data_IF_122726881991
#
_entry.id   IF_122726881991
#
_cell.length_a   1.000
_cell.length_b   1.000
_cell.length_c   1.000
_cell.angle_alpha   90.00
_cell.angle_beta   90.00
_cell.angle_gamma   90.00
#
_symmetry.space_group_name_H-M   'P 1'
#
loop_
_entity.id
_entity.type
_entity.pdbx_description
1 polymer ?
#
# COMPACT_ATOMS: atom_id res chain seq x y z
N UNK A 1 -22.16 30.10 13.30
CA UNK A 1 -20.88 29.46 14.14
C UNK A 1 -19.96 30.27 14.40
N UNK A 2 -19.30 30.45 15.69
CA UNK A 2 -17.76 30.98 15.43
C UNK A 2 -16.92 29.65 14.50
N UNK A 3 -16.01 30.02 13.24
CA UNK A 3 -14.81 29.50 13.07
C UNK A 3 -13.89 29.85 14.28
N UNK A 4 -13.74 28.47 15.14
CA UNK A 4 -12.36 28.44 15.68
C UNK A 4 -10.97 28.74 14.61
N UNK A 5 -9.99 29.73 14.97
CA UNK A 5 -8.80 29.29 13.97
C UNK A 5 -8.01 27.98 14.23
N UNK A 6 -8.64 27.66 13.03
CA UNK A 6 -8.54 26.03 13.05
C UNK A 6 -6.75 25.79 12.62
N UNK A 7 -6.23 25.09 13.30
CA UNK A 7 -5.25 24.58 12.59
C UNK A 7 -5.15 23.63 11.75
N UNK A 8 -3.95 23.92 10.62
CA UNK A 8 -4.35 23.24 9.16
C UNK A 8 -4.95 22.43 9.08
N UNK A 9 -5.57 21.90 8.29
CA UNK A 9 -6.57 20.19 8.08
C UNK A 9 -5.65 19.14 8.13
N UNK A 10 -4.19 20.05 7.08
CA UNK A 10 -3.68 18.28 6.93
C UNK A 10 -2.02 18.73 8.12
N UNK A 11 -2.65 19.07 9.24
CA UNK A 11 -2.29 19.08 10.51
C UNK A 11 -2.34 17.26 11.92
N UNK A 12 -3.40 16.49 10.44
CA UNK A 12 -3.93 14.65 10.78
C UNK A 12 -2.80 14.40 11.25
N UNK A 13 -2.29 13.72 12.51
CA UNK A 13 -0.78 12.98 12.80
C UNK A 13 -1.10 11.99 11.66
N UNK A 14 -2.59 11.19 10.97
CA UNK A 14 -2.65 9.87 10.82
C UNK A 14 -1.96 10.29 9.62
N UNK A 15 -2.47 11.01 8.83
CA UNK A 15 -1.91 11.40 7.43
C UNK A 15 -0.62 12.03 7.18
N UNK A 16 -0.05 12.44 7.99
CA UNK A 16 1.48 12.78 8.39
C UNK A 16 2.16 11.08 8.72
N UNK A 17 1.52 10.11 9.53
CA UNK A 17 2.32 8.68 9.98
C UNK A 17 2.29 8.04 8.38
N UNK A 18 1.33 7.97 8.01
CA UNK A 18 0.97 7.29 6.35
C UNK A 18 2.05 8.33 5.06
N UNK A 19 2.29 9.69 5.67
CA UNK A 19 3.00 10.63 4.59
C UNK A 19 4.49 9.77 4.89
N UNK A 20 5.18 9.35 6.52
CA UNK A 20 6.31 9.57 6.80
C UNK A 20 6.56 8.29 6.59
N UNK A 21 5.47 6.93 6.29
CA UNK A 21 5.83 5.68 6.07
C UNK A 21 6.14 5.56 4.19
N UNK A 22 5.26 6.56 3.81
CA UNK A 22 5.03 6.77 2.17
C UNK A 22 6.36 6.68 1.45
N UNK A 23 6.72 8.00 1.94
CA UNK A 23 7.10 8.69 1.05
C UNK A 23 8.78 9.12 1.81
N UNK A 24 9.10 9.94 3.31
CA UNK A 24 10.37 10.04 3.69
C UNK A 24 10.72 8.69 3.78
N UNK A 25 10.62 7.26 4.23
CA UNK A 25 11.61 6.29 4.29
C UNK A 25 12.17 5.96 2.99
N UNK A 26 11.40 6.03 2.11
CA UNK A 26 11.67 5.61 0.40
C UNK A 26 12.46 6.74 0.15
N UNK A 27 12.22 7.82 0.27
CA UNK A 27 13.66 8.75 0.03
C UNK A 27 14.85 9.29 -0.09
N UNK A 28 15.22 8.15 1.19
CA UNK A 28 16.62 7.58 1.20
C UNK A 28 17.82 7.73 0.20
N UNK A 29 18.33 8.25 0.07
CA UNK A 29 19.24 7.73 -1.05
C UNK A 29 20.38 6.59 -0.58
N UNK A 30 20.32 6.38 0.69
CA UNK A 30 21.11 4.71 1.01
C UNK A 30 20.09 3.90 1.03
N UNK A 31 19.20 3.98 1.61
CA UNK A 31 17.96 2.90 1.18
C UNK A 31 17.71 2.35 -0.08
N UNK A 32 17.93 3.82 -1.07
CA UNK A 32 17.38 3.29 -2.72
C UNK A 32 18.61 2.35 -3.11
N UNK A 33 18.98 2.87 -2.91
CA UNK A 33 20.74 2.26 -3.61
C UNK A 33 21.16 0.52 -2.72
N UNK A 34 20.44 0.54 -1.51
CA UNK A 34 20.08 -0.64 -1.09
C UNK A 34 18.92 -1.61 -1.89
N UNK A 35 18.32 -0.80 -1.82
CA UNK A 35 16.69 -1.46 -2.61
C UNK A 35 17.14 -2.04 -4.10
N UNK A 36 17.65 -1.30 -4.85
CA UNK A 36 18.05 -1.63 -6.31
C UNK A 36 18.93 -2.76 -6.03
N UNK A 37 20.06 -2.87 -5.02
CA UNK A 37 21.19 -3.84 -5.00
C UNK A 37 20.29 -4.90 -4.83
N UNK A 38 19.20 -4.81 -3.94
CA UNK A 38 18.27 -6.07 -3.75
C UNK A 38 17.53 -6.55 -4.93
N UNK A 39 16.97 -5.70 -5.50
CA UNK A 39 16.10 -6.13 -6.29
C UNK A 39 17.04 -6.82 -7.68
N UNK A 40 18.05 -6.38 -8.05
CA UNK A 40 19.06 -7.26 -8.61
C UNK A 40 19.39 -8.54 -8.37
N UNK A 41 19.73 -8.68 -6.94
CA UNK A 41 19.56 -10.13 -6.37
C UNK A 41 18.87 -10.67 -6.57
N UNK A 42 17.22 -10.48 -6.16
CA UNK A 42 16.11 -11.12 -6.11
C UNK A 42 15.62 -11.44 -7.51
N UNK A 43 16.22 -10.49 -8.74
CA UNK A 43 15.70 -11.01 -9.96
C UNK A 43 16.28 -11.95 -10.86
N UNK A 44 17.82 -12.13 -9.68
CA UNK A 44 18.88 -13.57 -10.36
C UNK A 44 18.17 -14.13 -9.60
N UNK A 45 17.78 -14.56 -8.49
CA UNK A 45 17.29 -15.46 -8.08
C UNK A 45 15.97 -15.98 -8.59
N UNK A 46 15.04 -14.98 -8.69
CA UNK A 46 13.57 -15.97 -9.55
C UNK A 46 14.30 -16.14 -10.98
N UNK A 47 14.89 -15.75 -11.33
CA UNK A 47 15.68 -15.93 -13.60
C UNK A 47 16.07 -17.35 -12.83
N UNK A 48 16.53 -17.60 -11.51
CA UNK A 48 17.57 -18.61 -11.74
C UNK A 48 16.70 -19.79 -10.99
N UNK A 49 15.37 -19.49 -10.78
CA UNK A 49 14.43 -20.50 -9.74
C UNK A 49 13.72 -20.72 -10.88
N UNK A 50 13.01 -19.94 -11.90
CA UNK A 50 12.47 -19.98 -13.19
C UNK A 50 13.05 -21.12 -13.53
N UNK A 51 14.68 -21.25 -14.40
CA UNK A 51 15.20 -21.91 -15.07
C UNK A 51 14.95 -23.40 -14.68
N UNK A 52 15.63 -23.77 -13.10
CA UNK A 52 15.27 -25.04 -12.43
C UNK A 52 14.02 -25.57 -12.99
N UNK A 53 12.62 -24.64 -12.50
CA UNK A 53 11.67 -25.40 -12.74
C UNK A 53 11.50 -25.80 -14.33
N UNK A 54 12.16 -25.13 -15.13
CA UNK A 54 11.74 -25.37 -16.08
C UNK A 54 12.93 -26.93 -16.44
N UNK A 55 13.80 -26.51 -16.26
CA UNK A 55 14.75 -28.13 -16.55
C UNK A 55 14.29 -29.11 -15.33
N UNK A 56 13.93 -28.90 -14.19
CA UNK A 56 13.95 -30.23 -13.39
C UNK A 56 12.56 -30.47 -13.98
N UNK A 57 11.91 -29.88 -14.36
CA UNK A 57 10.15 -29.72 -14.36
C UNK A 57 9.39 -31.27 -13.58
N UNK A 58 9.40 -30.75 -12.02
CA UNK A 58 8.99 -32.12 -11.19
C UNK A 58 7.53 -30.94 -10.80
N UNK A 59 6.33 -31.96 -10.57
CA UNK A 59 4.91 -30.89 -10.54
C UNK A 59 5.52 -30.99 -8.61
N UNK A 60 5.99 -31.87 -8.06
CA UNK A 60 6.77 -32.49 -6.57
C UNK A 60 6.93 -31.50 -6.10
N UNK A 61 8.23 -31.11 -6.97
CA UNK A 61 9.08 -29.50 -7.25
C UNK A 61 8.50 -28.27 -7.00
N UNK A 62 7.42 -28.41 -7.98
CA UNK A 62 6.57 -26.75 -8.11
C UNK A 62 5.52 -26.70 -6.90
N UNK A 63 5.01 -27.79 -6.33
CA UNK A 63 4.21 -27.83 -5.38
C UNK A 63 5.11 -27.15 -4.21
N UNK A 64 6.41 -28.24 -3.77
CA UNK A 64 7.13 -27.26 -2.24
C UNK A 64 7.92 -26.27 -2.70
N UNK A 65 7.84 -25.48 -3.64
CA UNK A 65 8.49 -24.21 -4.09
C UNK A 65 8.03 -23.58 -4.68
N UNK A 66 6.36 -23.56 -4.66
CA UNK A 66 6.07 -22.82 -5.75
C UNK A 66 5.80 -21.40 -4.75
N UNK A 67 5.32 -21.19 -3.48
CA UNK A 67 4.63 -20.35 -2.74
C UNK A 67 6.47 -19.18 -2.64
N UNK A 68 7.22 -20.31 -2.32
CA UNK A 68 8.41 -19.08 -2.38
C UNK A 68 9.02 -17.97 -3.72
N UNK A 69 8.87 -19.05 -4.83
CA UNK A 69 8.59 -18.44 -6.01
C UNK A 69 8.02 -17.37 -6.02
N UNK A 70 6.42 -17.78 -6.14
CA UNK A 70 5.53 -16.21 -6.19
C UNK A 70 5.87 -15.24 -5.24
N UNK A 71 6.18 -15.91 -4.16
CA UNK A 71 6.42 -14.87 -3.27
C UNK A 71 7.71 -13.74 -3.77
N UNK A 72 8.83 -14.06 -4.36
CA UNK A 72 9.34 -13.70 -4.43
C UNK A 72 9.76 -12.99 -5.70
N UNK A 73 8.67 -13.23 -6.98
CA UNK A 73 8.63 -12.71 -7.68
C UNK A 73 7.17 -11.22 -7.37
N UNK A 74 6.24 -11.39 -6.21
CA UNK A 74 5.71 -10.63 -5.83
C UNK A 74 6.18 -9.47 -4.96
N UNK A 75 7.69 -9.68 -4.43
CA UNK A 75 8.23 -8.77 -3.74
C UNK A 75 9.73 -8.63 -5.27
N UNK A 76 9.45 -8.53 -6.21
CA UNK A 76 9.86 -8.04 -7.55
C UNK A 76 9.22 -6.87 -7.85
N UNK A 77 7.99 -7.64 -7.96
CA UNK A 77 7.10 -6.21 -8.48
C UNK A 77 6.59 -5.29 -7.24
N UNK A 78 7.23 -5.75 -6.33
CA UNK A 78 6.40 -4.16 -4.83
C UNK A 78 7.64 -3.32 -5.69
N UNK A 79 9.24 -3.88 -5.55
CA UNK A 79 10.28 -3.32 -6.01
C UNK A 79 10.46 -2.09 -7.25
N UNK A 80 9.86 -3.20 -8.05
CA UNK A 80 9.55 -2.61 -9.30
C UNK A 80 8.59 -1.12 -9.44
N UNK A 81 7.45 -1.61 -8.39
CA UNK A 81 6.36 -0.85 -8.28
C UNK A 81 7.27 0.71 -7.73
N UNK A 82 8.12 0.47 -6.57
CA UNK A 82 8.36 1.91 -5.71
C UNK A 82 8.58 3.32 -6.73
N UNK A 83 9.43 2.93 -7.32
CA UNK A 83 9.19 4.60 -8.35
C UNK A 83 8.21 5.20 -9.03
N UNK A 84 7.35 4.36 -9.33
CA UNK A 84 6.31 4.42 -9.84
C UNK A 84 5.25 5.15 -8.96
N UNK A 85 5.14 4.50 -7.89
CA UNK A 85 4.06 5.08 -6.70
C UNK A 85 4.94 6.27 -6.39
N UNK A 86 6.17 6.32 -6.35
CA UNK A 86 6.37 7.69 -5.80
C UNK A 86 6.42 9.02 -6.71
N UNK A 87 6.33 8.96 -7.64
CA UNK A 87 6.04 9.80 -8.72
C UNK A 87 4.48 10.25 -8.58
N UNK A 88 3.61 9.18 -8.26
CA UNK A 88 2.38 8.97 -8.21
C UNK A 88 1.97 10.02 -7.51
N UNK A 89 2.59 9.67 -5.49
CA UNK A 89 2.61 10.82 -4.66
C UNK A 89 3.05 11.95 -5.07
N UNK A 90 4.27 11.70 -5.14
CA UNK A 90 4.61 13.95 -5.83
C UNK A 90 3.67 14.49 -6.67
N UNK A 91 3.43 14.01 -7.68
CA UNK A 91 2.19 14.69 -8.68
C UNK A 91 0.91 15.02 -8.06
N UNK A 92 0.41 14.22 -6.55
CA UNK A 92 -0.70 14.13 -5.38
C UNK A 92 -0.42 15.63 -4.99
N UNK A 93 1.28 15.44 -4.44
CA UNK A 93 1.19 16.35 -3.59
C UNK A 93 1.22 17.69 -3.69
N UNK A 94 2.11 18.02 -5.55
CA UNK A 94 1.90 18.96 -6.27
C UNK A 94 0.82 20.03 -6.73
N UNK A 95 -0.07 18.68 -7.15
CA UNK A 95 -1.55 19.11 -8.15
C UNK A 95 -2.26 19.34 -6.76
N UNK A 96 -2.20 18.08 -5.50
CA UNK A 96 -3.52 18.84 -4.39
C UNK A 96 -2.71 19.91 -3.32
N UNK A 97 -1.95 20.47 -3.55
CA UNK A 97 -0.89 21.47 -2.73
C UNK A 97 -2.63 22.10 -1.88
N UNK A 98 -2.65 22.22 -0.57
CA UNK A 98 -3.55 23.05 0.12
C UNK A 98 -3.37 24.76 -0.21
N UNK A 99 -2.44 25.23 -0.89
CA UNK A 99 -2.14 26.59 -0.95
C UNK A 99 -3.54 27.26 -1.57
N UNK A 100 -4.97 26.27 -2.04
CA UNK A 100 -6.01 27.17 -2.71
C UNK A 100 -7.24 26.76 -1.52
N UNK A 101 -7.21 25.79 -0.16
CA UNK A 101 -7.63 25.45 0.46
C UNK A 101 -7.36 26.11 1.95
N UNK A 102 -7.45 27.56 2.24
CA UNK A 102 -7.77 27.97 3.12
C UNK A 102 -8.57 28.18 4.16
N UNK A 103 -9.59 27.59 4.06
CA UNK A 103 -11.18 27.44 4.35
C UNK A 103 -10.86 26.43 5.28
N UNK A 104 -11.53 27.18 6.90
CA UNK A 104 -11.54 26.09 8.26
C UNK A 104 -12.75 24.78 7.17
N UNK A 105 -12.60 24.02 7.75
CA UNK A 105 -14.04 22.80 7.14
C UNK A 105 -14.75 22.84 8.47
N UNK A 106 -16.26 22.48 8.15
CA UNK A 106 -17.07 22.17 9.26
C UNK A 106 -16.76 21.64 10.06
N UNK A 107 -17.32 21.00 11.37
CA UNK A 107 -16.72 20.13 12.02
C UNK A 107 -17.22 18.84 11.88
N UNK A 108 -18.71 18.62 10.93
CA UNK A 108 -18.96 17.22 9.90
C UNK A 108 -17.98 16.47 9.19
N UNK A 109 -17.26 17.29 8.44
CA UNK A 109 -16.07 17.22 7.25
C UNK A 109 -14.82 16.53 7.74
N UNK A 110 -14.91 17.27 8.91
CA UNK A 110 -13.32 17.43 9.92
C UNK A 110 -14.05 15.19 10.72
N UNK A 111 -15.03 15.50 10.96
CA UNK A 111 -15.40 14.41 11.68
C UNK A 111 -15.00 13.17 10.69
N UNK A 112 -15.76 13.41 9.56
CA UNK A 112 -16.06 12.07 8.35
C UNK A 112 -14.74 11.68 8.02
N UNK A 113 -13.76 12.24 7.39
CA UNK A 113 -12.28 12.40 7.19
C UNK A 113 -11.31 11.81 8.48
N UNK A 114 -11.92 12.22 9.77
CA UNK A 114 -10.92 11.90 10.65
C UNK A 114 -11.34 10.38 11.17
N UNK A 115 -12.76 9.34 10.68
CA UNK A 115 -13.31 8.48 11.12
C UNK A 115 -12.39 7.73 9.82
N UNK A 116 -12.31 7.75 8.81
CA UNK A 116 -11.50 7.21 7.61
C UNK A 116 -10.15 6.88 7.76
N UNK A 117 -9.64 8.00 7.79
CA UNK A 117 -8.57 8.17 8.22
C UNK A 117 -8.11 7.13 10.02
N UNK A 118 -8.68 6.88 10.51
CA UNK A 118 -8.80 5.91 11.78
C UNK A 118 -8.59 4.86 10.98
N UNK A 119 -9.57 4.28 10.92
CA UNK A 119 -10.04 3.08 9.83
C UNK A 119 -8.76 2.86 9.18
N UNK A 120 -7.76 3.30 8.19
CA UNK A 120 -6.28 2.82 7.55
C UNK A 120 -5.90 3.11 8.66
N UNK A 121 -5.48 4.01 9.44
CA UNK A 121 -4.25 3.77 10.47
C UNK A 121 -4.70 2.01 10.92
N UNK A 122 -5.69 2.34 11.67
CA UNK A 122 -5.68 0.72 12.59
C UNK A 122 -5.07 -0.45 11.49
N UNK A 123 -6.13 -0.32 10.04
CA UNK A 123 -5.41 -1.67 9.43
C UNK A 123 -3.94 -1.87 9.09
N UNK A 124 -3.53 -0.26 9.11
CA UNK A 124 -2.03 -0.15 8.69
C UNK A 124 -1.02 -0.53 10.07
N UNK A 125 -1.39 -0.89 10.89
CA UNK A 125 -1.07 -1.34 12.45
C UNK A 125 -1.13 -2.63 12.30
N UNK A 126 -2.49 -2.94 12.17
CA UNK A 126 -2.27 -4.93 12.02
C UNK A 126 -2.16 -5.43 10.93
N UNK A 127 -1.67 -4.70 10.04
CA UNK A 127 -1.04 -4.70 9.26
C UNK A 127 0.92 -5.23 9.29
N UNK A 128 0.87 -3.76 9.83
CA UNK A 128 2.69 -3.94 10.20
C UNK A 128 2.73 -4.89 11.56
N UNK A 129 2.28 -4.91 12.16
CA UNK A 129 2.67 -5.96 12.94
C UNK A 129 1.93 -7.23 12.81
N UNK A 130 1.60 -7.94 11.62
CA UNK A 130 1.43 -9.43 10.80
C UNK A 130 2.83 -9.04 10.02
N UNK A 131 3.46 -8.48 9.05
CA UNK A 131 4.79 -8.12 8.59
C UNK A 131 5.90 -8.60 9.87
N UNK A 132 5.33 -8.20 11.03
CA UNK A 132 6.82 -7.95 11.91
C UNK A 132 6.69 -9.45 12.48
N UNK A 133 5.68 -10.21 13.15
CA UNK A 133 5.43 -11.35 13.07
C UNK A 133 6.14 -12.69 11.81
N UNK A 134 5.83 -12.66 11.03
CA UNK A 134 6.16 -12.78 9.63
C UNK A 134 7.54 -13.15 9.76
N UNK A 135 8.34 -12.02 9.73
CA UNK A 135 9.42 -11.04 9.72
C UNK A 135 10.42 -12.15 11.06
N UNK A 136 9.87 -11.96 12.27
CA UNK A 136 10.57 -12.76 13.10
C UNK A 136 10.59 -14.29 12.59
N UNK A 137 9.41 -14.76 12.74
CA UNK A 137 9.44 -16.45 12.04
C UNK A 137 10.26 -16.87 11.08
N UNK A 138 10.36 -15.85 9.86
CA UNK A 138 11.61 -15.93 8.77
C UNK A 138 12.77 -16.28 9.15
N UNK A 139 13.07 -15.18 10.21
CA UNK A 139 14.62 -14.86 10.19
C UNK A 139 14.87 -15.75 11.99
N UNK A 140 14.18 -16.69 12.43
CA UNK A 140 14.34 -17.54 13.21
C UNK A 140 14.83 -18.91 12.38
N UNK A 141 15.70 -19.87 12.69
CA UNK A 141 15.50 -20.72 12.38
C UNK A 141 14.75 -21.82 12.41
N UNK A 142 14.06 -22.43 12.11
CA UNK A 142 13.33 -24.25 11.87
C UNK A 142 13.78 -25.02 11.19
N UNK A 143 13.27 -26.27 11.74
CA UNK A 143 13.62 -27.52 11.03
C UNK A 143 12.84 -27.76 9.90
N UNK A 144 14.12 -27.93 8.90
CA UNK A 144 13.28 -28.27 7.52
C UNK A 144 13.17 -27.00 6.49
N UNK A 145 14.13 -25.70 6.90
CA UNK A 145 13.55 -24.65 6.26
C UNK A 145 14.25 -24.83 4.88
N UNK A 146 15.07 -25.50 4.37
CA UNK A 146 14.90 -25.79 3.18
C UNK A 146 14.15 -26.88 2.30
N UNK A 147 12.88 -27.14 2.89
CA UNK A 147 11.67 -28.08 2.33
C UNK A 147 10.62 -26.54 2.30
N UNK A 148 10.92 -25.79 2.84
CA UNK A 148 9.80 -24.66 2.38
C UNK A 148 10.53 -23.42 1.20
N UNK A 149 12.04 -23.39 1.71
CA UNK A 149 12.47 -21.96 1.21
C UNK A 149 13.60 -22.39 0.07
N UNK A 150 13.22 -22.14 -1.19
CA UNK A 150 13.61 -22.50 -2.18
C UNK A 150 15.84 -22.18 -2.16
N UNK A 151 15.75 -21.07 -1.24
CA UNK A 151 17.11 -20.75 -1.22
C UNK A 151 17.88 -21.26 -0.49
N UNK A 152 17.41 -22.18 1.03
CA UNK A 152 18.27 -22.83 1.36
C UNK A 152 18.28 -24.15 0.84
N UNK A 153 17.35 -24.77 -0.13
CA UNK A 153 17.77 -25.90 -0.54
C UNK A 153 19.27 -25.84 -1.80
N UNK A 154 19.09 -24.69 -2.03
CA UNK A 154 20.23 -24.49 -3.06
C UNK A 154 21.44 -24.35 -2.46
N UNK A 155 21.30 -23.78 -1.13
CA UNK A 155 22.50 -23.66 -0.33
C UNK A 155 22.96 -24.98 0.14
N UNK A 156 22.01 -26.17 0.62
CA UNK A 156 22.38 -27.19 0.78
C UNK A 156 22.92 -28.21 -0.16
N UNK A 157 22.66 -28.28 -1.57
CA UNK A 157 22.73 -28.47 -2.72
C UNK A 157 24.32 -28.56 -3.32
N UNK A 158 24.54 -26.97 -3.29
CA UNK A 158 25.62 -26.44 -4.35
C UNK A 158 26.48 -26.23 -3.47
N UNK A 159 26.34 -25.79 -2.40
CA UNK A 159 27.18 -25.59 -0.98
C UNK A 159 27.61 -25.86 0.22
N UNK A 160 27.31 -27.03 0.57
CA UNK A 160 27.42 -27.95 1.47
C UNK A 160 27.86 -27.42 2.82
N UNK A 161 29.15 -26.73 2.34
CA UNK A 161 30.19 -26.58 3.56
C UNK A 161 29.73 -24.98 3.81
N UNK A 162 29.36 -24.33 3.29
CA UNK A 162 29.23 -22.86 3.79
C UNK A 162 27.79 -22.70 3.70
N UNK A 163 26.63 -23.89 3.88
CA UNK A 163 25.29 -23.65 3.85
C UNK A 163 24.74 -23.11 5.26
N UNK A 164 25.44 -23.28 6.45
CA UNK A 164 25.22 -22.96 7.77
C UNK A 164 25.36 -21.25 7.79
N UNK A 165 26.79 -20.92 6.97
CA UNK A 165 26.99 -19.53 6.91
C UNK A 165 26.31 -18.55 5.92
N UNK A 166 25.51 -19.25 4.87
CA UNK A 166 25.00 -18.51 3.47
C UNK A 166 23.45 -18.29 4.30
N UNK A 167 22.95 -19.34 5.30
CA UNK A 167 21.44 -19.30 6.22
C UNK A 167 21.31 -18.13 6.86
N UNK A 168 22.07 -18.05 7.45
CA UNK A 168 22.65 -16.88 8.73
C UNK A 168 22.58 -15.54 7.76
N UNK A 169 23.08 -15.34 6.82
CA UNK A 169 23.48 -14.30 6.17
C UNK A 169 22.64 -13.90 5.36
N UNK A 170 21.60 -14.58 4.92
CA UNK A 170 20.77 -14.64 4.02
C UNK A 170 18.99 -14.27 4.80
N UNK A 171 19.07 -14.82 5.85
CA UNK A 171 17.79 -14.53 7.00
C UNK A 171 17.41 -13.19 7.24
N UNK A 172 18.63 -12.09 7.49
CA UNK A 172 18.15 -10.15 7.78
C UNK A 172 17.33 -10.13 6.51
N UNK A 173 17.76 -10.69 5.10
CA UNK A 173 17.04 -10.34 4.02
C UNK A 173 15.29 -10.19 3.82
N UNK A 174 15.14 -11.14 4.94
CA UNK A 174 13.52 -11.30 4.93
C UNK A 174 12.93 -10.15 5.78
N UNK A 175 13.59 -9.54 6.68
CA UNK A 175 13.18 -8.18 7.13
C UNK A 175 12.80 -6.79 5.81
N UNK A 176 13.73 -7.05 5.39
CA UNK A 176 14.06 -6.34 4.00
C UNK A 176 13.00 -6.63 2.72
N UNK A 177 12.61 -8.06 2.88
CA UNK A 177 11.52 -8.33 1.94
C UNK A 177 10.33 -8.46 2.33
N UNK A 178 9.78 -8.40 3.88
CA UNK A 178 8.85 -8.47 4.36
C UNK A 178 8.11 -6.61 4.84
N UNK A 179 9.18 -6.11 4.70
CA UNK A 179 9.08 -4.92 4.84
C UNK A 179 8.46 -3.76 3.35
N UNK A 180 9.61 -4.21 2.27
CA UNK A 180 9.39 -3.94 0.97
C UNK A 180 7.58 -4.43 0.62
N UNK A 181 7.16 -5.69 0.71
CA UNK A 181 6.03 -5.99 0.36
C UNK A 181 4.64 -5.50 0.74
N UNK A 182 4.85 -4.55 1.67
CA UNK A 182 3.78 -3.66 2.11
C UNK A 182 3.77 -2.15 1.74
N UNK A 183 4.93 -1.78 1.55
CA UNK A 183 4.94 -0.55 0.79
C UNK A 183 4.32 -0.09 -0.18
N UNK A 184 3.69 -0.67 -1.50
CA UNK A 184 3.12 -0.26 -2.01
C UNK A 184 1.58 -0.06 -1.98
N UNK A 185 0.95 -0.83 -1.15
CA UNK A 185 -0.22 -0.60 -0.33
C UNK A 185 -0.65 0.53 0.04
N UNK A 186 0.76 1.37 1.13
CA UNK A 186 0.81 2.06 1.62
C UNK A 186 1.00 2.96 0.88
N UNK A 187 1.33 3.26 0.30
CA UNK A 187 1.26 4.66 -1.12
C UNK A 187 -0.08 4.74 -1.27
N UNK A 188 -0.41 3.74 -1.79
CA UNK A 188 -1.84 3.36 -2.34
C UNK A 188 -2.95 4.45 -1.16
N UNK A 189 -2.83 3.84 -0.60
CA UNK A 189 -3.67 4.17 1.11
C UNK A 189 -3.49 5.91 0.98
N UNK A 190 -2.13 6.23 0.99
CA UNK A 190 -1.58 7.46 1.20
C UNK A 190 -2.40 8.39 -0.18
N UNK A 191 -1.87 7.91 -1.18
CA UNK A 191 -2.72 8.86 -1.99
C UNK A 191 -4.14 8.79 -2.28
N UNK A 192 -4.49 7.74 -1.76
CA UNK A 192 -6.59 8.00 -1.99
C UNK A 192 -6.73 8.44 -1.17
N UNK A 193 -6.10 8.97 0.06
CA UNK A 193 -6.80 9.48 1.53
C UNK A 193 -6.19 11.12 0.90
N UNK A 194 -4.77 11.46 0.52
CA UNK A 194 -4.84 12.72 0.48
C UNK A 194 -5.92 13.59 -0.96
N UNK A 195 -6.44 12.57 -1.96
CA UNK A 195 -6.78 12.87 -2.96
C UNK A 195 -8.90 13.15 -2.37
N UNK A 196 -9.48 11.80 -1.42
CA UNK A 196 -10.46 11.94 -1.10
C UNK A 196 -10.74 13.41 0.28
N UNK A 197 -9.83 13.73 0.78
CA UNK A 197 -9.57 14.69 1.40
C UNK A 197 -9.84 16.22 0.89
N UNK A 198 -9.14 16.51 0.04
CA UNK A 198 -9.61 17.67 -0.95
C UNK A 198 -11.33 17.42 -1.42
N UNK A 199 -11.71 16.12 -2.05
CA UNK A 199 -13.33 16.08 -2.47
C UNK A 199 -13.73 16.13 -1.34
N UNK A 200 -13.59 15.53 0.25
CA UNK A 200 -14.94 16.04 1.08
C UNK A 200 -14.95 17.67 1.27
N UNK A 201 -13.71 18.50 1.15
CA UNK A 201 -13.04 20.07 1.65
C UNK A 201 -14.43 21.24 0.43
N UNK A 202 -14.17 20.58 -0.93
CA UNK A 202 -15.02 21.08 -2.11
C UNK A 202 -16.20 20.63 -1.18
N UNK A 203 -16.76 19.38 -1.01
CA UNK A 203 -18.15 19.00 -0.81
C UNK A 203 -18.79 20.10 0.46
N UNK A 204 -17.95 19.79 1.54
CA UNK A 204 -18.00 20.75 2.60
C UNK A 204 -18.49 22.48 1.71
N UNK A 205 -17.76 22.95 1.01
CA UNK A 205 -18.01 23.70 0.80
C UNK A 205 -19.05 24.25 -0.03
N UNK A 206 -19.59 23.73 -0.38
CA UNK A 206 -20.72 23.43 -1.50
C UNK A 206 -21.97 23.23 -0.41
N UNK A 207 -22.03 22.12 0.45
CA UNK A 207 -22.98 22.19 0.91
C UNK A 207 -22.92 23.57 2.24
N UNK A 208 -21.92 24.16 2.13
CA UNK A 208 -22.21 25.71 3.23
C UNK A 208 -21.77 26.83 2.17
N UNK A 209 -22.48 26.66 0.97
CA UNK A 209 -21.89 28.19 0.38
C UNK A 209 -21.99 29.12 0.38
N UNK A 210 -23.63 29.06 1.30
CA UNK A 210 -24.55 30.28 2.07
C UNK A 210 -24.24 30.96 3.39
N UNK A 211 -23.07 29.99 3.48
CA UNK A 211 -22.26 30.22 5.04
C UNK A 211 -21.64 31.77 5.28
N UNK A 212 -21.96 32.67 5.98
CA UNK A 212 -21.68 34.24 5.91
C UNK A 212 -23.51 35.19 5.99
N UNK A 213 -23.96 34.34 5.52
CA UNK A 213 -25.71 34.92 4.99
C UNK A 213 -26.77 34.53 5.54
N UNK A 214 -27.24 33.64 6.86
CA UNK A 214 -27.85 32.48 7.55
C UNK A 214 -29.07 33.80 8.17
N UNK A 215 -28.49 35.02 8.71
CA UNK A 215 -29.82 35.88 9.48
C UNK A 215 -29.89 37.04 8.59
N UNK A 216 -29.63 37.17 6.95
CA UNK A 216 -30.26 38.57 6.34
C UNK A 216 -31.85 38.09 5.97
N UNK A 217 -32.49 38.72 6.07
CA UNK A 217 -33.66 38.71 5.60
C UNK A 217 -33.61 39.59 3.85
N UNK A 218 -34.50 38.99 3.19
CA UNK A 218 -33.85 39.23 1.41
C UNK A 218 -32.79 38.88 0.49
N UNK A 219 -32.66 37.96 0.70
CA UNK A 219 -31.27 37.24 -0.07
C UNK A 219 -31.56 37.43 -1.38
N UNK A 220 -33.05 36.89 -1.57
CA UNK A 220 -33.16 37.24 -3.19
C UNK A 220 -32.78 38.07 -4.57
N UNK A 221 -32.77 39.50 -3.15
CA UNK A 221 -32.59 40.68 -4.12
C UNK A 221 -30.77 40.95 -3.98
N UNK A 222 -30.42 40.41 -2.94
CA UNK A 222 -29.33 40.86 -2.77
C UNK A 222 -27.82 40.37 -3.66
N UNK A 223 -27.67 41.45 -5.18
CA UNK A 223 -26.94 41.61 -5.87
C UNK A 223 -25.17 41.23 -5.63
N UNK A 224 -24.94 41.23 -4.42
CA UNK A 224 -23.23 41.31 -3.49
C UNK A 224 -23.52 39.53 -3.30
N UNK A 225 -24.30 39.65 -2.47
CA UNK A 225 -24.54 37.62 -2.04
C UNK A 225 -24.84 36.82 -3.27
N UNK A 226 -25.25 37.28 -4.73
CA UNK A 226 -25.34 36.11 -5.76
C UNK A 226 -23.82 36.00 -6.27
N UNK A 227 -23.31 37.37 -6.42
CA UNK A 227 -21.59 37.53 -6.69
C UNK A 227 -20.61 36.57 -6.11
N UNK A 228 -21.03 36.94 -4.59
CA UNK A 228 -19.90 35.71 -3.88
C UNK A 228 -20.38 34.28 -3.96
N UNK A 229 -21.61 34.17 -3.79
CA UNK A 229 -21.98 32.38 -4.38
C UNK A 229 -21.31 31.82 -5.86
N UNK A 230 -21.45 32.95 -7.14
CA UNK A 230 -21.37 32.53 -8.17
C UNK A 230 -19.64 32.07 -7.99
N UNK A 231 -18.58 33.27 -7.02
CA UNK A 231 -17.23 33.33 -7.49
C UNK A 231 -17.13 32.13 -6.59
N UNK A 232 -17.20 31.93 -4.83
CA UNK A 232 -17.48 30.54 -4.58
C UNK A 232 -17.89 29.12 -5.41
N UNK A 233 -18.99 28.95 -5.96
CA UNK A 233 -19.29 27.97 -6.71
C UNK A 233 -18.05 27.81 -8.20
N UNK A 234 -18.05 28.78 -8.63
CA UNK A 234 -16.60 29.06 -9.87
C UNK A 234 -15.74 28.50 -9.27
N UNK A 235 -15.39 28.70 -8.32
CA UNK A 235 -14.08 28.18 -7.73
C UNK A 235 -13.73 26.56 -7.66
N UNK A 236 -15.11 26.43 -6.31
CA UNK A 236 -15.22 24.83 -6.17
C UNK A 236 -15.43 23.80 -7.57
N UNK A 237 -16.00 24.83 -8.28
CA UNK A 237 -16.59 23.72 -9.33
C UNK A 237 -15.16 23.95 -10.55
N UNK A 238 -14.06 25.00 -10.37
CA UNK A 238 -12.43 24.56 -10.73
C UNK A 238 -11.88 23.64 -10.00
N UNK A 239 -11.94 23.71 -9.32
CA UNK A 239 -11.44 22.96 -7.65
C UNK A 239 -11.86 21.24 -8.19
N UNK A 240 -13.02 21.02 -8.13
CA UNK A 240 -13.86 19.63 -8.59
C UNK A 240 -13.13 18.65 -10.10
N UNK A 241 -13.51 19.85 -11.10
CA UNK A 241 -12.74 19.46 -12.17
C UNK A 241 -11.43 18.82 -11.93
N UNK A 242 -10.51 19.88 -11.47
CA UNK A 242 -8.85 20.15 -11.79
C UNK A 242 -9.00 18.33 -10.68
N UNK A 243 -9.34 17.75 -9.96
CA UNK A 243 -9.44 16.86 -8.74
C UNK A 243 -9.92 15.41 -9.45
N UNK A 244 -10.73 15.65 -10.56
CA UNK A 244 -11.82 14.61 -11.24
C UNK A 244 -10.66 13.66 -12.36
N UNK A 245 -10.33 14.80 -12.38
CA UNK A 245 -8.91 15.12 -13.85
C UNK A 245 -7.91 14.22 -13.53
N UNK A 246 -7.18 14.73 -12.01
CA UNK A 246 -6.14 14.36 -11.37
C UNK A 246 -6.24 12.88 -10.74
N UNK A 247 -8.01 12.63 -10.38
CA UNK A 247 -7.91 11.36 -9.68
C UNK A 247 -8.08 9.92 -11.15
N UNK A 248 -8.54 10.67 -12.12
CA UNK A 248 -8.50 9.92 -13.11
C UNK A 248 -6.99 9.12 -13.63
N UNK A 249 -6.50 10.21 -13.66
CA UNK A 249 -5.23 10.47 -14.48
C UNK A 249 -3.71 9.44 -13.23
N UNK A 250 -4.94 9.18 -11.59
CA UNK A 250 -3.72 8.41 -10.66
C UNK A 250 -4.76 6.85 -11.10
N UNK A 251 -5.84 6.84 -10.90
CA UNK A 251 -6.30 5.72 -11.21
C UNK A 251 -5.97 4.73 -12.69
N UNK A 252 -5.81 5.32 -14.09
CA UNK A 252 -5.49 5.43 -15.28
C UNK A 252 -4.03 4.51 -14.61
N UNK A 253 -3.08 5.20 -13.68
CA UNK A 253 -1.75 4.91 -13.95
C UNK A 253 -1.90 3.93 -12.94
N UNK A 254 -2.97 3.40 -12.04
CA UNK A 254 -2.50 2.69 -10.70
C UNK A 254 -3.31 1.35 -11.37
N UNK A 255 -4.02 1.07 -12.29
CA UNK A 255 -4.83 0.47 -13.15
C UNK A 255 -3.65 -0.90 -13.48
N UNK A 256 -2.68 -0.23 -14.72
CA UNK A 256 -2.09 -1.15 -14.87
C UNK A 256 -0.47 -1.59 -14.48
N UNK A 257 -0.57 -1.33 -12.99
CA UNK A 257 -0.20 -1.62 -11.90
C UNK A 257 -0.18 -2.52 -10.69
N UNK A 258 -1.81 -2.46 -10.27
CA UNK A 258 -2.71 -3.43 -10.00
C UNK A 258 -3.15 -5.01 -10.68
N UNK A 259 -2.94 -4.90 -11.64
CA UNK A 259 -2.92 -5.83 -12.65
C UNK A 259 -2.10 -7.23 -12.16
N UNK A 260 -0.99 -6.39 -12.34
CA UNK A 260 -0.05 -7.99 -11.79
C UNK A 260 0.52 -8.38 -10.54
N UNK A 261 -0.02 -7.01 -9.85
CA UNK A 261 -0.05 -7.22 -7.66
C UNK A 261 -1.33 -8.52 -7.95
N UNK A 262 -2.36 -8.25 -8.18
CA UNK A 262 -3.48 -9.22 -8.58
C UNK A 262 -3.50 -10.61 -8.83
N UNK A 263 -2.77 -10.91 -10.07
CA UNK A 263 -2.16 -11.91 -10.09
C UNK A 263 -1.19 -12.86 -9.57
N UNK A 264 -0.19 -11.56 -9.42
CA UNK A 264 0.88 -12.35 -8.29
C UNK A 264 0.65 -12.71 -7.25
N UNK A 265 -0.49 -11.93 -6.54
CA UNK A 265 -0.79 -12.64 -5.03
C UNK A 265 -1.78 -13.61 -5.39
N UNK A 266 -2.49 -13.56 -5.99
CA UNK A 266 -3.35 -14.78 -6.47
C UNK A 266 -2.39 -16.04 -6.52
N UNK A 267 -2.07 -16.20 -7.65
CA UNK A 267 -0.72 -17.20 -7.88
C UNK A 267 -0.06 -17.83 -5.98
N UNK A 268 0.53 -16.49 -5.61
CA UNK A 268 1.09 -16.74 -4.00
C UNK A 268 0.09 -17.65 -3.08
N UNK A 269 -1.17 -17.09 -3.27
CA UNK A 269 -2.04 -18.09 -2.40
C UNK A 269 -2.35 -18.97 -2.56
N UNK A 270 -3.08 -19.11 -3.98
CA UNK A 270 -2.86 -20.43 -4.47
C UNK A 270 -1.78 -21.73 -3.88
N UNK A 271 -0.26 -21.01 -4.54
CA UNK A 271 0.49 -21.95 -4.17
C UNK A 271 1.07 -21.96 -2.48
N UNK A 272 0.47 -20.95 -1.44
CA UNK A 272 0.46 -21.54 -0.54
C UNK A 272 -0.52 -22.44 0.07
N UNK A 273 -1.81 -22.62 -0.59
CA UNK A 273 -2.64 -23.57 -0.39
C UNK A 273 -2.29 -24.98 -0.34
N UNK A 274 -1.77 -24.73 -2.07
CA UNK A 274 -1.33 -26.12 -2.75
C UNK A 274 0.07 -27.00 -1.70
N UNK A 275 0.92 -25.72 -1.04
CA UNK A 275 1.80 -26.24 -0.25
C UNK A 275 1.44 -26.57 1.62
N UNK A 276 0.44 -26.30 1.66
CA UNK A 276 -0.12 -26.66 2.96
C UNK A 276 -0.62 -28.29 2.77
N UNK A 277 -1.40 -28.25 1.56
CA UNK A 277 -2.34 -29.97 1.39
C UNK A 277 -1.20 -30.70 0.76
N UNK A 278 -0.12 -30.30 0.84
CA UNK A 278 1.38 -31.23 0.82
C UNK A 278 1.99 -31.23 1.36
N UNK A 279 1.79 -30.86 3.12
CA UNK A 279 2.08 -31.37 4.37
C UNK A 279 1.88 -32.29 4.82
N UNK A 280 3.00 -33.21 4.89
CA UNK A 280 2.84 -34.69 5.98
C UNK A 280 2.64 -34.08 7.03
N UNK A 281 1.54 -35.07 7.81
CA UNK A 281 1.08 -34.54 9.38
C UNK A 281 1.02 -32.83 9.79
N UNK A 282 0.50 -31.88 9.04
CA UNK A 282 -0.45 -30.51 8.86
C UNK A 282 -0.17 -30.48 10.24
N UNK A 283 -1.31 -30.88 11.37
CA UNK A 283 -0.96 -30.02 12.53
C UNK A 283 0.40 -30.02 13.59
N UNK A 284 1.36 -30.79 13.21
CA UNK A 284 2.55 -31.19 13.94
C UNK A 284 3.71 -30.21 13.11
N UNK A 285 3.20 -30.14 11.87
CA UNK A 285 4.49 -29.36 11.32
C UNK A 285 4.93 -28.25 11.83
N UNK A 286 5.81 -27.95 12.11
CA UNK A 286 6.96 -26.61 12.45
C UNK A 286 6.39 -25.88 11.40
N UNK A 287 6.60 -25.74 10.37
CA UNK A 287 6.30 -24.73 9.01
C UNK A 287 4.59 -24.37 9.29
N UNK A 288 3.59 -24.76 9.96
CA UNK A 288 2.55 -24.17 10.16
C UNK A 288 2.32 -22.84 10.41
N UNK A 289 3.38 -22.49 11.54
CA UNK A 289 3.42 -21.19 11.52
C UNK A 289 3.45 -20.06 11.03
N UNK A 290 4.63 -20.25 10.35
CA UNK A 290 4.89 -19.58 9.13
C UNK A 290 4.15 -19.30 8.44
N UNK A 291 3.43 -20.70 7.49
CA UNK A 291 1.96 -20.44 6.54
C UNK A 291 0.80 -19.69 6.53
N UNK A 292 0.80 -19.73 8.24
CA UNK A 292 -0.51 -19.61 8.76
C UNK A 292 -0.52 -17.89 8.56
N UNK A 293 1.37 -17.07 9.33
CA UNK A 293 1.60 -15.97 8.75
C UNK A 293 1.49 -15.62 7.90
N UNK A 294 2.45 -15.90 6.91
CA UNK A 294 2.26 -15.52 5.34
C UNK A 294 0.76 -15.57 4.88
N UNK A 295 -0.22 -16.38 5.04
CA UNK A 295 -1.51 -16.13 4.75
C UNK A 295 -2.20 -15.30 5.35
N UNK A 296 -2.86 -15.26 6.63
CA UNK A 296 -2.65 -13.90 6.76
C UNK A 296 -2.41 -12.74 6.67
N UNK A 297 -1.31 -12.25 5.86
CA UNK A 297 -0.22 -11.34 5.88
C UNK A 297 -0.99 -10.79 4.35
N UNK A 298 -0.67 -11.92 3.57
CA UNK A 298 -1.06 -12.17 2.07
C UNK A 298 -2.68 -11.24 2.34
N UNK A 299 -3.29 -12.06 2.75
CA UNK A 299 -4.55 -12.02 2.96
C UNK A 299 -4.95 -10.30 3.36
N UNK A 300 -4.55 -9.92 4.13
CA UNK A 300 -4.54 -8.61 4.85
C UNK A 300 -3.77 -7.62 3.55
N UNK A 301 -3.04 -7.74 2.56
CA UNK A 301 -2.43 -7.00 1.74
C UNK A 301 -3.58 -6.79 0.33
N UNK A 302 -3.91 -8.21 0.28
CA UNK A 302 -4.73 -8.17 -1.16
C UNK A 302 -6.23 -7.64 -0.51
N UNK A 303 -6.71 -7.86 0.71
CA UNK A 303 -8.07 -7.49 0.84
C UNK A 303 -8.18 -5.93 1.13
N UNK A 304 -6.76 -5.12 1.63
CA UNK A 304 -6.42 -3.74 1.70
C UNK A 304 -6.22 -3.02 0.03
N UNK A 305 -5.82 -3.67 -0.67
CA UNK A 305 -5.46 -3.65 -2.06
C UNK A 305 -6.99 -3.20 -2.44
N UNK A 306 -7.93 -4.46 -2.56
CA UNK A 306 -9.41 -4.30 -2.93
C UNK A 306 -10.22 -3.06 -2.43
N UNK A 307 -10.04 -3.47 -0.92
CA UNK A 307 -10.78 -2.03 -0.27
C UNK A 307 -10.53 -0.49 -0.61
N UNK A 308 -9.08 -0.45 -1.01
CA UNK A 308 -8.54 1.06 -1.54
C UNK A 308 -8.82 1.05 -2.93
N UNK A 309 -8.87 -0.10 -3.88
CA UNK A 309 -9.28 0.27 -4.94
C UNK A 309 -10.62 0.74 -5.40
N UNK A 310 -11.84 -0.34 -5.02
CA UNK A 310 -13.17 -0.06 -4.59
C UNK A 310 -13.61 1.39 -4.10
N UNK A 311 -13.04 2.20 -3.39
CA UNK A 311 -12.81 3.17 -2.43
C UNK A 311 -12.39 4.33 -3.45
N UNK A 312 -11.78 4.04 -4.27
CA UNK A 312 -11.29 4.83 -5.38
C UNK A 312 -12.16 5.02 -6.41
N UNK A 313 -12.77 3.90 -6.58
CA UNK A 313 -13.56 4.04 -7.82
C UNK A 313 -14.80 4.80 -7.58
N UNK A 314 -15.54 4.34 -6.07
CA UNK A 314 -16.28 5.05 -5.31
C UNK A 314 -16.57 6.57 -5.48
N UNK A 315 -15.16 7.29 -5.47
CA UNK A 315 -15.18 8.25 -5.60
C UNK A 315 -14.86 9.27 -6.75
N UNK A 316 -14.71 8.43 -7.58
CA UNK A 316 -14.12 8.49 -8.98
C UNK A 316 -15.95 8.84 -10.35
N UNK A 317 -16.71 7.41 -9.32
CA UNK A 317 -18.06 7.69 -10.28
C UNK A 317 -19.29 8.61 -9.92
#
# INVERSE_FOLDING_TARGET
>A
MQFTSGKPVFDNLALKISRLVAIKVLQNRYLQNFLLTYSIVLSLYVLFQTYLFLHEFDLNYLLKYGASYFMAFYLLLCLVCIPFTRKIIKMIEEKVQPKNLDQVLSRQAEARIKRETVYFLCYMFIHLASVLIITVEFILPCENDEDFMFVFHIFRKYFPVWKSVLSIVCRPAFLVGCITGVFPIYNIIYGYLSVKFVFEAVRDQIENIHNGYEKRQHLRFDEAFHKTVKDRLLRCFKQYIHISVLGREVEKRNQNFLFPFKIGGIFMMISIVLYAFSLENFWTNPQLNRLCSLAICSFLTLAGLAAVGQATEDLVS
#
